data_IF_515750346430
#
_entry.id   IF_515750346430
#
_cell.length_a   1.000
_cell.length_b   1.000
_cell.length_c   1.000
_cell.angle_alpha   90.00
_cell.angle_beta   90.00
_cell.angle_gamma   90.00
#
_symmetry.space_group_name_H-M   'P 1'
#
loop_
_entity.id
_entity.type
_entity.pdbx_description
1 polymer ?
#
# COMPACT_ATOMS: atom_id res chain seq x y z
N UNK A 1 1.56 -10.19 21.39
CA UNK A 1 0.98 -11.09 20.58
C UNK A 1 1.25 -11.24 19.28
N UNK A 2 1.40 -12.62 18.83
CA UNK A 2 2.11 -12.70 17.53
C UNK A 2 1.21 -11.67 16.62
N UNK A 3 2.20 -11.18 15.86
CA UNK A 3 1.34 -10.77 14.00
C UNK A 3 1.20 -11.78 13.26
N UNK A 4 0.03 -11.35 13.03
CA UNK A 4 -0.31 -12.36 11.79
C UNK A 4 0.19 -12.48 10.83
N UNK A 5 1.59 -12.49 10.07
CA UNK A 5 1.91 -12.63 8.69
C UNK A 5 1.77 -13.24 7.47
N UNK A 6 0.95 -12.82 6.64
CA UNK A 6 0.96 -13.41 5.20
C UNK A 6 2.19 -13.07 4.57
N UNK A 7 3.51 -13.67 4.60
CA UNK A 7 4.39 -13.19 3.91
C UNK A 7 4.09 -13.10 2.09
N UNK A 8 3.28 -14.00 1.45
CA UNK A 8 2.89 -14.08 0.11
C UNK A 8 2.06 -12.87 -0.12
N UNK A 9 0.91 -12.38 0.67
CA UNK A 9 0.24 -11.01 0.74
C UNK A 9 0.96 -9.77 0.53
N UNK A 10 2.01 -9.79 1.35
CA UNK A 10 3.08 -8.77 1.27
C UNK A 10 3.77 -8.36 0.48
N UNK A 11 4.61 -9.89 -0.15
CA UNK A 11 5.03 -9.96 -1.47
C UNK A 11 4.08 -9.65 -2.86
N UNK A 12 3.33 -9.78 -3.00
CA UNK A 12 2.16 -9.63 -4.08
C UNK A 12 1.69 -8.11 -3.84
N UNK A 13 1.17 -7.53 -2.60
CA UNK A 13 1.01 -6.06 -2.38
C UNK A 13 1.95 -5.31 -2.83
N UNK A 14 3.44 -5.41 -2.47
CA UNK A 14 4.39 -4.73 -2.74
C UNK A 14 5.30 -4.67 -4.33
N UNK A 15 4.96 -5.90 -4.67
CA UNK A 15 5.09 -6.08 -6.33
C UNK A 15 3.92 -5.07 -7.13
N UNK A 16 2.47 -5.43 -6.28
CA UNK A 16 1.40 -4.68 -7.56
C UNK A 16 1.38 -2.91 -7.16
N UNK A 17 1.93 -2.56 -5.72
CA UNK A 17 2.32 -1.07 -5.58
C UNK A 17 3.27 -0.75 -6.49
N UNK A 18 4.25 -1.64 -6.41
CA UNK A 18 5.50 -0.94 -7.38
C UNK A 18 4.94 -0.40 -8.67
N UNK A 19 4.42 -1.44 -9.47
CA UNK A 19 3.34 -1.45 -10.93
C UNK A 19 3.03 0.09 -10.56
N UNK A 20 2.02 0.52 -10.19
CA UNK A 20 1.23 1.68 -9.70
C UNK A 20 2.08 2.59 -9.80
N UNK A 21 3.04 2.58 -8.44
CA UNK A 21 4.00 3.31 -8.03
C UNK A 21 4.41 4.45 -9.62
N UNK A 22 4.90 3.11 -10.45
CA UNK A 22 5.68 3.60 -12.43
C UNK A 22 4.91 3.60 -13.04
N UNK A 23 3.56 3.24 -12.76
CA UNK A 23 2.99 3.88 -13.81
C UNK A 23 1.99 4.91 -13.61
N UNK A 24 2.03 5.37 -12.69
CA UNK A 24 1.24 7.00 -11.47
C UNK A 24 1.87 7.94 -11.30
N UNK A 25 3.03 7.04 -10.44
CA UNK A 25 3.34 8.18 -9.52
C UNK A 25 3.22 8.18 -7.97
N UNK A 26 3.71 8.79 -7.12
CA UNK A 26 3.32 8.82 -6.14
C UNK A 26 2.09 9.86 -5.97
N UNK A 27 2.04 10.66 -6.52
CA UNK A 27 0.78 12.19 -6.43
C UNK A 27 -0.86 11.28 -6.39
N UNK A 28 -0.38 10.07 -7.07
CA UNK A 28 -2.16 8.95 -7.25
C UNK A 28 -2.31 8.89 -6.28
N UNK A 29 -1.44 8.53 -4.93
CA UNK A 29 -1.92 8.11 -3.47
C UNK A 29 -2.13 9.06 -3.13
N UNK A 30 -1.71 10.54 -3.08
CA UNK A 30 -2.48 11.90 -2.38
C UNK A 30 -3.52 12.08 -2.35
N UNK A 31 -4.08 12.47 -1.61
CA UNK A 31 -5.14 13.09 -1.42
C UNK A 31 -5.07 14.93 -2.19
N UNK A 32 -5.74 14.79 -3.09
CA UNK A 32 -5.85 16.05 -3.82
C UNK A 32 -6.75 17.14 -3.20
N UNK A 33 -7.84 17.15 -2.15
CA UNK A 33 -8.29 18.25 -1.71
C UNK A 33 -8.28 18.33 -0.40
N UNK A 34 -6.74 17.75 0.33
CA UNK A 34 -6.63 17.73 1.84
C UNK A 34 -6.28 19.15 2.55
N UNK A 35 -6.68 19.27 3.33
CA UNK A 35 -5.91 20.00 4.49
C UNK A 35 -4.43 19.71 4.67
N UNK A 36 -4.09 18.83 4.74
CA UNK A 36 -2.69 18.57 5.01
C UNK A 36 -2.14 18.33 3.84
N UNK A 37 -1.18 19.20 3.44
CA UNK A 37 -0.14 18.55 2.11
C UNK A 37 0.69 17.50 2.43
N UNK A 38 0.08 16.39 1.40
CA UNK A 38 1.05 15.08 1.34
C UNK A 38 0.16 13.79 2.20
N UNK A 39 -1.15 13.91 2.33
CA UNK A 39 -1.95 12.64 2.66
C UNK A 39 -2.34 12.02 2.10
N UNK A 40 -2.36 10.48 2.53
CA UNK A 40 -2.47 9.49 1.80
C UNK A 40 -3.61 9.33 1.76
N UNK A 41 -4.41 8.94 0.43
CA UNK A 41 -5.88 8.87 0.13
C UNK A 41 -6.16 7.42 0.37
N UNK A 42 -6.63 7.03 1.75
CA UNK A 42 -7.21 5.91 2.06
C UNK A 42 -7.69 5.02 1.21
N UNK A 43 -8.81 5.61 0.23
CA UNK A 43 -9.19 4.56 -0.41
C UNK A 43 -8.26 3.92 -1.72
N UNK A 44 -7.19 4.56 -2.04
CA UNK A 44 -5.80 4.31 -2.85
C UNK A 44 -5.61 3.21 -2.46
N UNK A 45 -5.17 3.04 -1.01
CA UNK A 45 -4.38 2.10 -0.22
C UNK A 45 -5.32 0.62 0.17
N UNK A 46 -6.46 1.48 0.27
CA UNK A 46 -7.65 0.13 0.03
C UNK A 46 -7.53 -0.85 -1.25
N UNK A 47 -7.51 -0.14 -2.37
CA UNK A 47 -7.27 -0.47 -3.42
C UNK A 47 -6.33 -1.94 -3.57
N UNK A 48 -5.38 -0.90 -3.39
CA UNK A 48 -3.91 -2.22 -3.40
C UNK A 48 -4.21 -3.20 -2.44
N UNK A 49 -4.93 -3.36 -1.44
CA UNK A 49 -4.93 -4.50 -0.52
C UNK A 49 -6.28 -5.30 -1.11
N UNK A 50 -6.99 -4.78 -1.32
CA UNK A 50 -8.14 -5.70 -1.85
C UNK A 50 -7.98 -6.13 -3.49
N UNK A 51 -6.95 -5.64 -4.26
CA UNK A 51 -7.01 -6.21 -5.54
C UNK A 51 -6.00 -7.33 -5.19
N UNK A 52 -4.82 -7.30 -4.41
CA UNK A 52 -4.09 -7.84 -4.23
C UNK A 52 -4.70 -9.35 -3.51
N UNK A 53 -5.92 -9.65 -2.82
CA UNK A 53 -6.97 -10.05 -1.96
C UNK A 53 -7.64 -11.30 -3.11
N UNK A 54 -7.81 -9.89 -3.68
CA UNK A 54 -8.60 -10.53 -5.23
C UNK A 54 -7.88 -11.36 -5.97
N UNK A 55 -6.99 -10.72 -6.60
CA UNK A 55 -6.09 -11.35 -7.72
C UNK A 55 -5.17 -12.88 -7.04
N UNK A 56 -5.19 -13.23 -5.84
CA UNK A 56 -4.63 -14.74 -4.98
C UNK A 56 -5.04 -15.76 -5.85
N UNK A 57 -4.12 -16.58 -6.26
CA UNK A 57 -4.60 -17.93 -6.55
C UNK A 57 -5.53 -18.71 -5.92
N UNK A 58 -6.80 -19.19 -6.87
CA UNK A 58 -7.96 -19.83 -5.95
C UNK A 58 -7.84 -21.12 -5.04
N UNK A 59 -6.41 -21.64 -5.65
CA UNK A 59 -6.28 -22.75 -4.55
C UNK A 59 -5.67 -22.56 -2.86
N UNK A 60 -5.18 -20.99 -2.71
CA UNK A 60 -4.65 -20.48 -1.62
C UNK A 60 -5.96 -20.04 -0.95
N UNK A 61 -6.24 -20.33 0.46
CA UNK A 61 -7.17 -19.88 1.40
C UNK A 61 -6.95 -17.89 1.09
N UNK A 62 -8.61 -18.15 1.95
CA UNK A 62 -8.90 -16.22 1.85
C UNK A 62 -7.59 -16.31 3.18
N UNK A 63 -6.63 -14.91 3.31
CA UNK A 63 -5.48 -14.22 4.21
C UNK A 63 -6.71 -14.30 5.28
N UNK A 64 -6.09 -14.66 6.55
CA UNK A 64 -6.57 -14.13 7.93
C UNK A 64 -6.79 -12.69 7.69
N UNK A 65 -7.55 -12.38 8.64
CA UNK A 65 -8.00 -10.94 8.87
C UNK A 65 -6.72 -9.64 9.27
N UNK A 66 -6.12 -10.23 10.30
CA UNK A 66 -4.67 -9.75 10.71
C UNK A 66 -3.78 -9.80 9.81
N UNK A 67 -3.95 -10.70 8.74
CA UNK A 67 -2.88 -10.58 7.96
C UNK A 67 -3.20 -9.57 6.81
N UNK A 68 -4.58 -9.23 7.04
CA UNK A 68 -4.86 -8.45 5.79
C UNK A 68 -4.85 -6.80 6.33
N UNK A 69 -4.85 -6.37 7.61
CA UNK A 69 -4.44 -5.30 8.39
C UNK A 69 -3.20 -5.08 8.76
N UNK A 70 -2.37 -6.08 8.33
CA UNK A 70 -0.55 -6.37 8.42
C UNK A 70 -0.17 -5.65 7.16
N UNK A 71 -1.10 -6.28 6.25
CA UNK A 71 -0.58 -6.00 4.94
C UNK A 71 -0.92 -4.40 4.56
N UNK A 72 -2.09 -4.02 4.74
CA UNK A 72 -2.56 -2.53 4.56
C UNK A 72 -1.27 -1.39 5.34
N UNK A 73 -0.86 -2.23 6.67
CA UNK A 73 0.09 -1.24 7.17
C UNK A 73 1.18 -1.26 6.43
N UNK A 74 1.72 -2.18 5.88
CA UNK A 74 2.84 -1.95 5.35
C UNK A 74 3.13 -1.46 3.82
N UNK A 75 1.71 -1.51 3.40
CA UNK A 75 1.42 -0.69 1.69
C UNK A 75 2.05 0.93 2.27
N UNK A 76 1.50 1.29 3.51
CA UNK A 76 0.94 2.31 3.99
C UNK A 76 2.24 3.26 4.22
N UNK A 77 3.40 2.16 5.12
CA UNK A 77 4.46 2.36 5.54
C UNK A 77 5.60 2.90 3.96
N UNK A 78 5.47 2.04 3.07
CA UNK A 78 6.16 1.99 1.98
C UNK A 78 5.35 3.24 1.34
N UNK A 79 4.69 3.69 1.39
CA UNK A 79 3.73 5.21 0.44
C UNK A 79 4.55 5.61 1.56
N UNK A 80 4.39 6.31 2.71
CA UNK A 80 4.43 6.88 3.23
C UNK A 80 6.51 7.60 3.43
N UNK A 81 7.42 6.38 3.57
CA UNK A 81 8.73 6.40 2.86
C UNK A 81 8.88 7.22 1.61
N UNK A 82 7.95 6.84 0.67
CA UNK A 82 8.53 7.26 -0.75
C UNK A 82 8.23 8.77 -0.53
N UNK A 83 7.03 9.18 0.15
CA UNK A 83 6.48 10.68 0.08
C UNK A 83 7.50 11.20 0.74
N UNK A 84 8.13 11.06 1.84
CA UNK A 84 9.07 11.27 2.47
C UNK A 84 10.42 11.87 1.71
N UNK A 85 10.85 10.59 0.85
CA UNK A 85 11.91 10.83 -0.01
C UNK A 85 11.76 11.47 -1.10
N UNK A 86 10.37 11.88 -1.95
CA UNK A 86 10.24 12.72 -2.83
C UNK A 86 10.41 14.18 -2.56
N UNK A 87 9.45 14.64 -0.75
CA UNK A 87 10.08 15.56 -0.41
C UNK A 87 11.23 16.19 -0.15
N UNK A 88 12.30 15.02 0.35
CA UNK A 88 13.54 15.42 0.74
C UNK A 88 14.37 15.51 -0.92
N UNK A 89 14.13 14.99 -1.80
CA UNK A 89 14.64 15.34 -2.90
C UNK A 89 14.24 16.61 -3.69
N UNK A 90 13.00 17.11 -3.17
CA UNK A 90 12.30 18.35 -3.82
C UNK A 90 13.28 19.70 -2.77
N UNK A 91 13.37 19.48 -1.61
CA UNK A 91 14.21 20.48 -1.08
C UNK A 91 13.09 20.52 0.26
N UNK A 92 11.75 19.80 0.63
CA UNK A 92 11.10 20.57 1.17
C UNK A 92 10.83 19.44 2.02
#
# INVERSE_FOLDING_TARGET
MADIIDLSLVTDARRYLHKLLDARGIAYFLRKDGQRLFELEPSKVELVVRTVTRTRPAHLPSPHPRAVEHCRQEVRRVLIRRVVDAMLQTGL
#
